data_IF_780281264134
#
_entry.id   IF_780281264134
#
_cell.length_a   1.000
_cell.length_b   1.000
_cell.length_c   1.000
_cell.angle_alpha   90.00
_cell.angle_beta   90.00
_cell.angle_gamma   90.00
#
_symmetry.space_group_name_H-M   'P 1'
#
loop_
_entity.id
_entity.type
_entity.pdbx_description
1 polymer ?
#
# COMPACT_ATOMS: atom_id res chain seq x y z
N UNK A 1 2.88 -5.24 -11.40
CA UNK A 1 1.89 -6.14 -10.07
C UNK A 1 0.77 -6.46 -10.64
N UNK A 2 0.01 -5.94 -12.12
CA UNK A 2 -0.92 -6.46 -13.03
C UNK A 2 -0.66 -7.10 -14.16
N UNK A 3 0.31 -7.53 -14.24
CA UNK A 3 0.83 -8.80 -15.18
C UNK A 3 -0.58 -9.40 -15.40
N UNK A 4 -1.02 -9.55 -16.51
CA UNK A 4 -2.15 -10.20 -17.02
C UNK A 4 -3.96 -10.17 -16.56
N UNK A 5 -3.95 -8.81 -15.64
CA UNK A 5 -4.95 -8.44 -15.24
C UNK A 5 -5.58 -7.63 -16.33
N UNK A 6 -6.84 -7.85 -16.15
CA UNK A 6 -7.84 -6.61 -17.56
C UNK A 6 -8.43 -5.69 -16.67
N UNK A 7 -8.19 -4.68 -16.83
CA UNK A 7 -8.90 -3.47 -16.21
C UNK A 7 -9.68 -2.47 -17.13
N UNK A 8 -11.12 -2.49 -16.71
CA UNK A 8 -11.90 -1.70 -17.19
C UNK A 8 -11.63 0.18 -16.81
N UNK A 9 -11.55 1.09 -17.22
CA UNK A 9 -11.23 2.32 -17.00
C UNK A 9 -12.37 2.81 -17.51
N UNK A 10 -13.72 2.79 -16.79
CA UNK A 10 -14.82 4.00 -17.70
C UNK A 10 -14.49 5.44 -17.30
N UNK A 11 -14.81 6.20 -18.32
CA UNK A 11 -14.54 7.87 -18.23
C UNK A 11 -15.51 8.62 -18.42
N UNK A 12 -16.22 9.30 -17.57
CA UNK A 12 -17.19 10.07 -17.73
C UNK A 12 -17.15 11.73 -18.11
N UNK A 13 -18.03 12.64 -18.67
CA UNK A 13 -18.13 14.36 -18.86
C UNK A 13 -18.15 14.76 -17.67
N UNK A 14 -16.73 14.88 -17.35
CA UNK A 14 -15.98 16.16 -15.99
C UNK A 14 -14.67 16.92 -17.00
N UNK A 15 -14.60 17.90 -16.51
CA UNK A 15 -13.24 18.81 -16.61
C UNK A 15 -11.95 17.74 -15.78
N UNK A 16 -12.10 16.67 -14.93
CA UNK A 16 -10.94 15.75 -14.68
C UNK A 16 -11.11 14.12 -15.79
N UNK A 17 -11.39 14.66 -16.36
CA UNK A 17 -11.32 13.53 -17.56
C UNK A 17 -9.66 13.32 -18.06
N UNK A 18 -8.93 14.43 -17.93
CA UNK A 18 -7.61 14.27 -18.28
C UNK A 18 -7.02 13.47 -17.62
N UNK A 19 -7.14 13.57 -16.00
CA UNK A 19 -6.59 12.78 -14.71
C UNK A 19 -6.90 10.97 -15.54
N UNK A 20 -7.77 10.54 -16.25
CA UNK A 20 -8.22 9.38 -16.39
C UNK A 20 -6.55 8.79 -17.78
N UNK A 21 -6.33 9.80 -18.35
CA UNK A 21 -5.13 9.90 -19.01
C UNK A 21 -3.96 9.00 -18.30
N UNK A 22 -3.68 10.04 -17.25
CA UNK A 22 -2.31 9.63 -16.30
C UNK A 22 -2.57 7.94 -15.26
N UNK A 23 -3.98 7.90 -15.41
CA UNK A 23 -4.00 6.64 -14.63
C UNK A 23 -3.82 5.71 -15.41
N UNK A 24 -4.49 5.83 -16.90
CA UNK A 24 -4.42 4.90 -17.45
C UNK A 24 -2.76 4.71 -18.04
N UNK A 25 -1.88 5.16 -18.10
CA UNK A 25 -0.34 5.42 -18.21
C UNK A 25 0.16 4.44 -17.16
N UNK A 26 -0.44 5.37 -15.60
CA UNK A 26 0.10 3.99 -14.66
C UNK A 26 -0.30 2.82 -14.48
N UNK A 27 -1.32 2.98 -15.06
CA UNK A 27 -1.64 0.83 -14.99
C UNK A 27 -1.20 0.41 -16.24
N UNK A 28 -1.11 0.99 -16.99
CA UNK A 28 0.09 0.00 -17.90
C UNK A 28 1.71 0.34 -18.15
N UNK A 29 2.23 0.74 -17.10
CA UNK A 29 3.62 0.41 -16.01
C UNK A 29 2.91 -0.29 -14.89
N UNK A 30 2.63 -0.82 -14.88
CA UNK A 30 1.98 -1.96 -13.82
C UNK A 30 1.80 -3.23 -15.18
N UNK A 31 1.80 -3.10 -15.75
CA UNK A 31 1.55 -4.17 -17.38
C UNK A 31 0.01 -4.47 -17.10
N UNK A 32 -0.46 -3.90 -16.87
CA UNK A 32 -2.64 -4.05 -16.91
C UNK A 32 -2.82 -4.15 -18.51
N UNK A 33 -4.12 -5.08 -18.68
CA UNK A 33 -4.42 -4.90 -20.09
C UNK A 33 -5.60 -3.62 -19.60
N UNK A 34 -5.84 -2.27 -20.10
CA UNK A 34 -6.36 -1.14 -19.82
C UNK A 34 -7.33 -1.19 -20.72
N UNK A 35 -8.46 -1.16 -20.96
CA UNK A 35 -9.80 -0.83 -21.75
C UNK A 35 -10.40 0.07 -21.07
N UNK A 36 -10.96 1.17 -21.96
CA UNK A 36 -10.99 2.45 -21.80
C UNK A 36 -12.66 2.63 -22.68
N UNK A 37 -13.63 2.94 -21.40
CA UNK A 37 -14.80 2.95 -22.19
C UNK A 37 -14.97 4.80 -22.03
N UNK A 38 -15.28 5.39 -22.65
CA UNK A 38 -15.89 6.58 -23.15
C UNK A 38 -17.54 7.02 -22.92
N UNK A 39 -17.95 7.88 -22.49
CA UNK A 39 -19.18 8.32 -22.28
C UNK A 39 -19.82 9.08 -23.56
N UNK A 40 -20.27 9.67 -24.45
CA UNK A 40 -20.39 10.48 -25.63
C UNK A 40 -20.21 12.14 -25.40
N UNK A 41 -20.21 12.38 -23.32
CA UNK A 41 -19.92 13.86 -22.78
C UNK A 41 -18.68 13.64 -22.76
N UNK A 42 -18.25 12.65 -21.74
CA UNK A 42 -16.56 12.51 -22.17
C UNK A 42 -15.67 12.78 -23.40
N UNK A 43 -15.78 12.80 -24.43
CA UNK A 43 -15.75 12.95 -25.57
C UNK A 43 -15.35 14.07 -26.02
N UNK A 44 -16.20 15.04 -25.20
CA UNK A 44 -16.11 16.68 -25.23
C UNK A 44 -15.11 17.38 -24.75
N UNK A 45 -14.25 16.37 -23.68
CA UNK A 45 -13.24 16.98 -22.65
C UNK A 45 -12.24 16.12 -23.30
N UNK A 46 -11.90 14.70 -23.52
CA UNK A 46 -10.79 14.17 -24.02
C UNK A 46 -10.84 13.40 -25.41
N UNK A 47 -10.25 13.33 -26.54
CA UNK A 47 -10.43 12.62 -27.66
C UNK A 47 -10.25 11.08 -27.18
N UNK A 48 -10.75 9.64 -27.78
CA UNK A 48 -10.64 8.97 -27.41
C UNK A 48 -8.89 8.09 -27.70
N UNK A 49 -8.67 9.01 -29.21
CA UNK A 49 -7.11 8.91 -29.73
C UNK A 49 -6.01 9.05 -28.46
N UNK A 50 -6.40 9.78 -27.57
CA UNK A 50 -5.61 10.30 -26.17
C UNK A 50 -5.32 8.54 -25.52
N UNK A 51 -6.64 8.13 -25.19
CA UNK A 51 -6.54 6.68 -24.26
C UNK A 51 -5.71 5.44 -25.54
N UNK A 52 -6.05 5.47 -27.01
CA UNK A 52 -5.95 4.18 -27.58
C UNK A 52 -4.20 4.53 -28.13
N UNK A 53 -3.76 5.54 -27.97
CA UNK A 53 -2.10 6.01 -28.27
C UNK A 53 -1.65 5.33 -26.82
N UNK A 54 -1.83 5.71 -25.56
CA UNK A 54 -1.72 5.34 -24.32
C UNK A 54 -2.31 3.49 -23.66
N UNK A 55 -3.09 3.05 -24.73
CA UNK A 55 -3.35 1.67 -23.88
C UNK A 55 -2.57 0.32 -24.86
N UNK A 56 -2.79 1.43 -25.93
CA UNK A 56 -2.64 0.19 -27.28
C UNK A 56 -3.96 -0.44 -27.41
N UNK A 57 -4.86 -0.45 -27.13
CA UNK A 57 -6.59 -1.10 -26.90
C UNK A 57 -7.26 -0.13 -28.00
N UNK A 58 -8.58 -0.13 -28.58
CA UNK A 58 -9.37 0.64 -29.09
C UNK A 58 -10.41 1.15 -27.89
N UNK A 59 -10.35 2.75 -27.97
CA UNK A 59 -11.48 3.58 -26.64
C UNK A 59 -13.06 3.33 -27.47
N UNK A 60 -13.77 2.71 -26.37
CA UNK A 60 -15.33 2.57 -26.60
C UNK A 60 -15.72 3.42 -26.31
N UNK A 61 -16.87 3.94 -27.25
CA UNK A 61 -17.59 5.32 -26.74
C UNK A 61 -18.92 4.51 -27.19
N UNK A 62 -19.39 3.82 -28.50
CA UNK A 62 -20.77 4.12 -28.83
C UNK A 62 -20.92 1.82 -29.09
N UNK A 63 -22.39 1.83 -28.49
CA UNK A 63 -22.47 0.56 -28.28
C UNK A 63 -22.76 -0.31 -29.75
N UNK A 64 -22.87 0.49 -30.79
CA UNK A 64 -23.32 0.49 -31.80
C UNK A 64 -22.13 0.38 -32.99
N UNK A 65 -21.01 0.64 -32.91
CA UNK A 65 -20.00 0.73 -33.83
C UNK A 65 -19.99 -0.59 -34.36
N UNK A 66 -20.21 -0.45 -35.73
CA UNK A 66 -19.97 -1.61 -37.03
C UNK A 66 -18.97 -1.85 -37.57
N UNK A 67 -17.65 -1.25 -36.88
CA UNK A 67 -16.22 -1.62 -37.03
C UNK A 67 -15.52 -2.69 -36.35
N UNK A 68 -16.28 -3.63 -35.70
CA UNK A 68 -15.93 -4.88 -34.89
C UNK A 68 -15.94 -6.04 -35.66
N UNK A 69 -15.37 -6.93 -35.08
CA UNK A 69 -15.88 -8.39 -34.94
C UNK A 69 -16.92 -9.01 -34.03
N UNK A 70 -17.61 -10.29 -34.98
CA UNK A 70 -18.53 -10.97 -34.29
C UNK A 70 -18.85 -11.26 -33.12
N UNK A 71 -18.51 -10.41 -32.24
CA UNK A 71 -18.71 -10.70 -30.66
C UNK A 71 -19.01 -9.27 -30.10
N UNK A 72 -20.08 -9.91 -28.89
CA UNK A 72 -21.00 -8.55 -28.38
C UNK A 72 -20.04 -8.15 -27.02
N UNK A 73 -19.79 -6.86 -27.85
CA UNK A 73 -18.26 -6.35 -27.04
C UNK A 73 -18.39 -5.85 -24.95
N UNK A 74 -19.45 -5.87 -25.21
CA UNK A 74 -19.81 -5.13 -23.80
C UNK A 74 -20.15 -6.30 -22.82
N UNK A 75 -20.22 -7.63 -23.60
CA UNK A 75 -20.26 -8.84 -22.64
C UNK A 75 -19.43 -9.56 -22.96
N UNK A 76 -18.72 -10.07 -24.22
CA UNK A 76 -16.89 -9.98 -23.93
C UNK A 76 -15.78 -9.48 -22.76
N UNK A 77 -16.10 -7.86 -22.93
CA UNK A 77 -15.22 -6.95 -21.66
C UNK A 77 -15.82 -7.38 -20.71
N UNK A 78 -16.75 -7.42 -20.08
CA UNK A 78 -17.47 -7.74 -18.55
C UNK A 78 -16.53 -9.10 -19.03
N UNK A 79 -16.81 -9.77 -19.14
CA UNK A 79 -16.42 -11.50 -18.88
C UNK A 79 -15.19 -11.28 -18.77
N UNK A 80 -14.26 -10.54 -19.10
CA UNK A 80 -12.64 -10.48 -19.50
C UNK A 80 -12.00 -9.81 -18.04
N UNK A 81 -12.98 -8.92 -17.72
CA UNK A 81 -12.44 -7.60 -16.70
C UNK A 81 -11.86 -8.33 -15.09
N UNK A 82 -10.75 -8.61 -14.80
CA UNK A 82 -10.73 -8.15 -13.23
C UNK A 82 -11.48 -7.11 -12.01
N UNK A 83 -11.20 -5.88 -13.12
CA UNK A 83 -11.61 -4.64 -11.87
C UNK A 83 -12.21 -3.85 -13.54
N UNK A 84 -13.12 -3.27 -12.68
CA UNK A 84 -13.80 -1.84 -13.32
C UNK A 84 -13.65 -0.74 -12.30
N UNK A 85 -12.98 0.67 -12.83
CA UNK A 85 -13.13 1.51 -11.99
C UNK A 85 -13.72 2.99 -13.34
N UNK A 86 -14.56 3.88 -12.36
CA UNK A 86 -15.00 5.16 -13.20
C UNK A 86 -14.53 6.31 -12.62
N UNK A 87 -13.71 6.52 -13.19
CA UNK A 87 -13.03 7.77 -12.70
C UNK A 87 -12.28 8.66 -13.76
N UNK A 88 -12.88 10.23 -13.86
CA UNK A 88 -13.96 10.31 -13.03
C UNK A 88 -15.32 10.22 -13.04
N UNK A 89 -16.25 9.50 -11.87
CA UNK A 89 -17.73 9.44 -12.12
C UNK A 89 -18.45 10.41 -11.70
N UNK A 90 -19.25 11.05 -12.85
CA UNK A 90 -20.24 12.54 -12.87
C UNK A 90 -21.30 12.10 -12.20
N UNK A 91 -22.62 12.79 -11.57
CA UNK A 91 -23.58 12.61 -10.93
C UNK A 91 -24.77 11.80 -11.45
N UNK A 92 -24.59 12.26 -12.78
CA UNK A 92 -25.38 11.62 -13.95
C UNK A 92 -24.79 9.87 -14.39
N UNK A 93 -23.57 9.63 -13.98
CA UNK A 93 -23.19 7.98 -14.49
C UNK A 93 -23.97 7.31 -13.09
N UNK A 94 -23.75 7.93 -12.15
CA UNK A 94 -23.69 7.40 -10.71
C UNK A 94 -25.13 7.13 -10.53
N UNK A 95 -26.30 8.11 -11.14
CA UNK A 95 -27.80 8.13 -11.12
C UNK A 95 -28.49 6.48 -11.71
N UNK A 96 -27.26 6.88 -13.23
CA UNK A 96 -27.23 5.56 -14.02
C UNK A 96 -27.19 4.51 -13.48
N UNK A 97 -26.02 3.80 -13.08
CA UNK A 97 -25.62 2.77 -12.11
C UNK A 97 -26.57 2.49 -11.31
N UNK A 98 -26.71 3.23 -10.13
CA UNK A 98 -27.74 3.24 -9.15
C UNK A 98 -29.43 2.64 -9.60
N UNK A 99 -29.32 2.68 -10.54
CA UNK A 99 -31.14 2.96 -10.96
C UNK A 99 -31.20 1.55 -12.32
N UNK A 100 -29.94 1.35 -12.67
CA UNK A 100 -29.70 -0.36 -13.27
C UNK A 100 -30.09 0.53 -15.18
N UNK A 101 -30.42 1.76 -15.88
CA UNK A 101 -30.36 2.19 -16.59
C UNK A 101 -28.90 1.94 -17.50
N UNK A 102 -29.09 0.96 -18.58
CA UNK A 102 -27.87 0.73 -19.20
C UNK A 102 -28.18 1.27 -20.93
N UNK A 103 -28.22 2.77 -21.58
CA UNK A 103 -28.08 3.27 -22.46
C UNK A 103 -27.30 3.64 -23.08
N UNK A 104 -25.83 3.56 -22.66
CA UNK A 104 -24.77 3.75 -23.57
C UNK A 104 -23.69 2.71 -23.10
N UNK A 105 -22.83 2.13 -24.02
CA UNK A 105 -21.68 1.32 -23.67
C UNK A 105 -21.13 1.10 -22.39
N UNK A 106 -20.71 2.19 -21.64
CA UNK A 106 -20.40 2.33 -20.35
C UNK A 106 -21.63 1.67 -19.50
N UNK A 107 -22.74 1.90 -19.51
CA UNK A 107 -23.58 1.05 -18.09
C UNK A 107 -24.03 0.33 -18.56
N UNK A 108 -24.01 -0.28 -20.04
CA UNK A 108 -24.49 -1.83 -20.23
C UNK A 108 -23.01 -2.98 -20.06
N UNK A 109 -22.21 -2.53 -20.08
CA UNK A 109 -20.39 -3.14 -19.64
C UNK A 109 -20.74 -3.42 -18.45
N UNK A 110 -20.98 -2.37 -17.18
CA UNK A 110 -20.89 -2.24 -16.25
C UNK A 110 -22.13 -3.32 -15.45
N UNK A 111 -23.18 -2.95 -15.92
CA UNK A 111 -24.33 -3.81 -15.71
C UNK A 111 -23.88 -5.45 -15.80
N UNK A 112 -23.08 -5.73 -17.20
CA UNK A 112 -22.88 -7.05 -16.69
C UNK A 112 -21.75 -7.72 -16.35
N UNK A 113 -20.89 -6.86 -15.72
CA UNK A 113 -19.63 -7.23 -14.68
C UNK A 113 -19.91 -7.70 -13.62
N UNK A 114 -19.59 -8.95 -13.24
CA UNK A 114 -19.02 -9.73 -11.89
C UNK A 114 -18.08 -8.84 -11.34
N UNK A 115 -16.92 -8.16 -11.64
CA UNK A 115 -15.46 -7.98 -11.17
C UNK A 115 -16.01 -7.20 -10.06
N UNK A 116 -14.74 -6.86 -9.22
CA UNK A 116 -15.06 -5.74 -8.24
C UNK A 116 -15.37 -4.07 -8.89
N UNK A 117 -16.06 -3.58 -8.78
CA UNK A 117 -16.37 -2.40 -9.32
C UNK A 117 -16.04 -1.01 -8.50
N UNK A 118 -15.10 -0.28 -8.69
CA UNK A 118 -14.43 0.87 -8.06
C UNK A 118 -15.25 2.36 -8.69
N UNK A 119 -16.05 3.69 -7.83
CA UNK A 119 -16.33 4.74 -8.23
C UNK A 119 -15.92 5.91 -7.76
N UNK A 120 -15.07 6.97 -8.26
CA UNK A 120 -14.62 8.05 -8.14
C UNK A 120 -15.44 9.21 -8.09
N UNK A 121 -16.21 9.62 -7.22
CA UNK A 121 -16.74 10.78 -7.51
C UNK A 121 -16.52 11.78 -7.89
N UNK A 122 -16.61 13.01 -9.05
CA UNK A 122 -15.62 13.75 -9.49
C UNK A 122 -17.05 15.21 -9.73
N UNK A 123 -17.15 16.20 -9.34
CA UNK A 123 -18.44 16.97 -9.40
C UNK A 123 -18.01 18.25 -8.38
N UNK A 124 -18.87 19.45 -8.30
CA UNK A 124 -19.36 20.53 -7.74
C UNK A 124 -19.53 19.80 -6.72
N UNK A 125 -18.85 20.88 -5.47
CA UNK A 125 -19.44 20.61 -3.86
C UNK A 125 -20.75 20.12 -4.02
N UNK A 126 -21.60 21.15 -4.14
CA UNK A 126 -23.06 21.54 -4.27
C UNK A 126 -23.88 20.08 -4.84
N UNK A 127 -23.22 19.69 -5.63
CA UNK A 127 -23.72 18.78 -6.60
C UNK A 127 -23.38 17.39 -5.63
N UNK A 128 -22.63 17.36 -5.16
CA UNK A 128 -21.94 15.87 -4.38
C UNK A 128 -22.57 16.11 -2.99
N UNK A 129 -22.70 17.08 -2.60
CA UNK A 129 -23.57 17.00 -0.89
C UNK A 129 -25.43 16.67 -1.31
N UNK A 130 -25.62 16.99 -2.67
CA UNK A 130 -27.06 17.10 -2.90
C UNK A 130 -27.48 15.77 -2.66
N UNK A 131 -28.66 15.41 -1.27
CA UNK A 131 -28.89 14.14 -1.13
C UNK A 131 -29.59 13.03 -1.86
N UNK A 132 -29.76 13.70 -3.30
CA UNK A 132 -30.21 12.79 -4.42
C UNK A 132 -28.96 12.11 -4.91
N UNK A 133 -27.42 12.74 -4.79
CA UNK A 133 -26.48 12.26 -5.03
C UNK A 133 -26.13 11.13 -4.39
N UNK A 134 -26.30 11.52 -2.95
CA UNK A 134 -26.00 10.60 -1.52
C UNK A 134 -26.17 9.44 -1.70
N UNK A 135 -27.86 9.69 -1.74
CA UNK A 135 -28.77 8.38 -1.83
C UNK A 135 -28.19 7.24 -2.81
N UNK A 136 -28.17 8.04 -4.33
CA UNK A 136 -27.10 6.85 -5.38
C UNK A 136 -25.88 6.78 -4.72
N UNK A 137 -25.40 7.30 -4.09
CA UNK A 137 -24.09 6.69 -3.52
C UNK A 137 -24.34 5.39 -2.44
N UNK A 138 -24.74 6.00 -1.87
CA UNK A 138 -25.52 4.60 -0.82
C UNK A 138 -26.04 3.44 -1.16
N UNK A 139 -26.66 3.55 -2.23
CA UNK A 139 -27.50 2.60 -3.13
C UNK A 139 -26.65 1.90 -3.88
N UNK A 140 -25.23 2.03 -4.52
CA UNK A 140 -23.96 2.13 -5.16
C UNK A 140 -23.58 1.35 -4.79
N UNK A 141 -22.87 1.52 -3.17
CA UNK A 141 -22.31 0.50 -1.82
C UNK A 141 -22.89 -0.95 -1.70
N UNK A 142 -24.59 -0.49 -1.42
CA UNK A 142 -25.38 -1.39 -1.06
C UNK A 142 -25.31 -2.48 -2.73
N UNK A 143 -25.35 -2.00 -3.50
CA UNK A 143 -25.05 -3.09 -4.78
C UNK A 143 -23.16 -3.40 -5.44
N UNK A 144 -22.81 -3.43 -4.55
CA UNK A 144 -20.90 -3.85 -4.51
C UNK A 144 -20.46 -3.41 -4.88
N UNK A 145 -19.97 -1.53 -5.35
CA UNK A 145 -19.53 -0.59 -5.94
C UNK A 145 -18.60 -0.20 -4.20
N UNK A 146 -17.90 -0.44 -4.65
CA UNK A 146 -16.61 0.40 -3.88
C UNK A 146 -16.41 2.22 -4.10
N UNK A 147 -17.01 3.09 -3.31
CA UNK A 147 -16.58 4.19 -3.08
C UNK A 147 -15.38 4.93 -3.02
N UNK A 148 -14.76 5.61 -3.94
CA UNK A 148 -13.53 6.09 -3.47
C UNK A 148 -13.69 7.75 -2.92
N UNK A 149 -13.96 8.04 -1.88
CA UNK A 149 -14.02 8.91 -1.61
C UNK A 149 -13.64 10.12 -2.21
N UNK A 150 -13.77 11.66 -2.62
CA UNK A 150 -13.51 12.61 -3.23
C UNK A 150 -12.63 13.32 -2.25
N UNK A 151 -11.50 13.59 -2.70
CA UNK A 151 -10.84 15.00 -2.24
C UNK A 151 -11.73 16.05 -1.80
N UNK A 152 -11.22 17.04 -1.15
CA UNK A 152 -11.30 18.58 -0.44
C UNK A 152 -10.49 19.26 -0.93
N UNK A 153 -10.71 20.34 -1.17
CA UNK A 153 -9.91 21.47 -2.00
C UNK A 153 -10.42 22.55 -2.72
N UNK A 154 -9.71 23.58 -3.48
CA UNK A 154 -10.18 23.78 -4.70
C UNK A 154 -10.93 22.78 -5.72
N UNK A 155 -11.82 23.56 -6.23
CA UNK A 155 -12.68 23.02 -7.84
C UNK A 155 -12.00 24.45 -8.93
N UNK A 156 -11.97 23.53 -9.98
CA UNK A 156 -12.54 24.15 -11.37
C UNK A 156 -13.37 25.35 -11.60
N UNK A 157 -14.70 24.88 -10.91
CA UNK A 157 -15.70 26.08 -10.42
C UNK A 157 -15.38 27.76 -9.48
N UNK A 158 -13.84 27.14 -9.13
CA UNK A 158 -13.36 28.10 -8.06
C UNK A 158 -14.19 28.10 -6.36
N UNK A 159 -14.96 27.23 -6.02
CA UNK A 159 -15.43 26.77 -4.82
C UNK A 159 -14.84 26.08 -4.32
N UNK A 160 -14.28 25.77 -2.83
CA UNK A 160 -13.74 24.93 -2.34
C UNK A 160 -14.59 24.18 -1.12
N UNK A 161 -14.29 22.69 -1.51
CA UNK A 161 -15.31 21.47 -0.66
C UNK A 161 -14.96 20.45 -1.26
N UNK A 162 -15.83 19.49 -0.72
CA UNK A 162 -15.81 17.93 -1.37
C UNK A 162 -16.28 18.01 -2.77
N UNK A 163 -15.64 17.00 -3.65
CA UNK A 163 -15.99 16.68 -5.06
C UNK A 163 -15.11 16.58 -6.16
N UNK A 164 -13.28 16.90 -5.28
CA UNK A 164 -12.38 16.75 -6.39
C UNK A 164 -12.48 15.56 -6.51
N UNK A 165 -11.88 14.90 -8.11
CA UNK A 165 -11.19 13.70 -8.01
C UNK A 165 -9.86 13.20 -7.49
N UNK A 166 -9.96 12.48 -6.53
CA UNK A 166 -8.63 12.29 -6.04
C UNK A 166 -7.79 11.93 -6.81
N UNK A 167 -6.36 12.20 -6.31
CA UNK A 167 -4.75 11.83 -6.95
C UNK A 167 -4.77 10.23 -7.51
N UNK A 168 -4.16 10.32 -8.68
CA UNK A 168 -4.23 9.15 -9.77
C UNK A 168 -3.29 8.08 -8.61
N UNK A 169 -2.35 8.30 -8.14
CA UNK A 169 -2.09 7.55 -7.09
C UNK A 169 -2.76 6.77 -6.14
N UNK A 170 -3.46 7.56 -5.31
CA UNK A 170 -4.59 6.95 -4.88
C UNK A 170 -5.55 5.71 -5.31
N UNK A 171 -5.92 6.26 -6.93
CA UNK A 171 -6.65 5.33 -7.50
C UNK A 171 -5.81 4.29 -7.63
N UNK A 172 -4.96 3.95 -8.26
CA UNK A 172 -3.98 2.96 -8.05
C UNK A 172 -3.95 1.92 -7.26
N UNK A 173 -4.05 3.07 -5.88
CA UNK A 173 -3.79 2.13 -4.72
C UNK A 173 -5.10 1.18 -4.41
N UNK A 174 -6.02 1.47 -4.72
CA UNK A 174 -7.23 0.88 -4.80
C UNK A 174 -7.75 0.22 -5.68
N UNK A 175 -7.11 0.23 -6.63
CA UNK A 175 -7.26 -1.08 -8.39
C UNK A 175 -6.17 -1.66 -7.82
N UNK A 176 -5.36 -1.81 -7.11
CA UNK A 176 -4.01 -2.85 -6.76
C UNK A 176 -4.69 -3.61 -5.12
N UNK A 177 -5.01 -2.72 -4.02
CA UNK A 177 -5.81 -3.15 -2.99
C UNK A 177 -6.66 -4.60 -3.49
N UNK A 178 -7.16 -4.42 -4.89
CA UNK A 178 -8.17 -5.01 -5.52
C UNK A 178 -7.71 -6.31 -5.69
N UNK A 179 -6.66 -6.24 -6.75
CA UNK A 179 -6.82 -7.09 -7.90
C UNK A 179 -5.14 -7.78 -8.11
N UNK A 180 -3.79 -6.89 -7.21
CA UNK A 180 -2.57 -6.84 -7.48
C UNK A 180 -2.20 -8.47 -7.26
N UNK A 181 -2.66 -9.03 -6.04
CA UNK A 181 -2.68 -10.27 -5.43
C UNK A 181 -3.79 -11.14 -4.84
N UNK A 182 -3.54 -12.56 -4.94
CA UNK A 182 -4.49 -12.83 -4.28
C UNK A 182 -4.25 -12.60 -2.73
N UNK A 183 -5.62 -13.17 -1.96
CA UNK A 183 -6.05 -12.82 -0.62
C UNK A 183 -5.83 -13.80 0.31
N UNK A 184 -4.09 -14.58 0.03
CA UNK A 184 -4.16 -15.46 0.91
C UNK A 184 -3.30 -15.27 2.25
N UNK A 185 -3.74 -14.15 2.55
CA UNK A 185 -3.48 -13.71 4.19
C UNK A 185 -4.89 -12.93 4.81
N UNK A 186 -6.01 -13.18 3.90
CA UNK A 186 -7.16 -12.47 4.25
C UNK A 186 -7.41 -13.82 5.54
N UNK A 187 -7.82 -12.18 7.06
CA UNK A 187 -7.82 -12.82 8.00
C UNK A 187 -7.06 -12.52 8.89
N UNK A 188 -5.94 -12.63 8.50
CA UNK A 188 -4.56 -12.78 9.30
C UNK A 188 -4.40 -11.07 9.87
N UNK A 189 -4.11 -11.11 10.83
CA UNK A 189 -3.62 -9.32 11.66
C UNK A 189 -1.93 -9.81 11.70
N UNK A 190 -1.36 -8.86 11.28
CA UNK A 190 -0.13 -9.04 10.77
C UNK A 190 0.49 -7.44 11.48
N UNK A 191 1.34 -7.19 12.60
CA UNK A 191 2.24 -6.69 13.03
C UNK A 191 3.78 -6.11 12.40
N UNK A 192 3.80 -5.18 11.63
CA UNK A 192 5.18 -4.73 11.43
C UNK A 192 5.66 -3.58 11.70
N UNK A 193 6.99 -3.79 12.27
CA UNK A 193 7.95 -2.59 12.54
C UNK A 193 8.60 -1.59 11.91
N UNK A 194 8.54 -0.79 11.67
CA UNK A 194 9.50 0.13 10.38
C UNK A 194 10.20 1.65 11.28
N UNK A 195 11.13 1.89 10.07
CA UNK A 195 11.79 2.75 10.45
C UNK A 195 12.60 3.01 11.47
N UNK A 196 13.75 4.12 11.61
CA UNK A 196 14.69 3.80 12.91
C UNK A 196 13.67 4.34 14.10
N UNK A 197 14.28 4.19 15.83
CA UNK A 197 14.00 4.80 16.77
C UNK A 197 14.88 6.27 16.92
N UNK A 198 14.44 7.54 17.65
CA UNK A 198 15.09 8.46 17.88
C UNK A 198 15.15 8.49 19.51
N UNK A 199 16.81 8.50 20.07
CA UNK A 199 16.86 8.74 21.44
C UNK A 199 16.95 9.99 21.52
N UNK A 200 16.19 10.60 22.51
CA UNK A 200 16.25 11.97 22.72
C UNK A 200 17.29 12.20 23.96
N UNK A 201 18.83 13.47 23.49
CA UNK A 201 19.48 13.75 24.39
C UNK A 201 18.92 15.28 25.15
N UNK A 202 18.51 15.63 24.36
CA UNK A 202 17.77 17.33 24.82
C UNK A 202 16.55 17.43 23.81
N UNK A 203 16.31 18.36 24.16
CA UNK A 203 14.84 18.76 23.12
C UNK A 203 15.40 19.31 21.10
N UNK A 204 16.17 19.13 21.23
CA UNK A 204 16.90 19.65 19.73
C UNK A 204 17.81 18.69 19.30
N UNK A 205 18.10 17.68 20.01
CA UNK A 205 19.32 16.56 19.28
C UNK A 205 19.27 15.07 19.91
N UNK A 206 19.14 14.51 19.00
CA UNK A 206 18.63 12.86 19.43
C UNK A 206 19.94 11.70 18.67
N UNK A 207 19.64 10.94 19.35
CA UNK A 207 20.98 9.75 18.28
C UNK A 207 19.49 8.50 17.94
N UNK A 208 20.11 8.27 16.59
CA UNK A 208 19.26 7.60 15.74
C UNK A 208 20.02 6.49 14.94
N UNK A 209 19.80 5.48 14.14
CA UNK A 209 19.46 4.98 13.17
C UNK A 209 19.35 5.40 12.08
N UNK A 210 20.68 4.60 11.14
CA UNK A 210 20.65 5.47 9.68
C UNK A 210 19.44 4.55 8.69
N UNK A 211 18.76 4.26 9.03
CA UNK A 211 17.07 3.48 8.46
C UNK A 211 16.30 4.16 8.25
N UNK A 212 15.82 3.99 6.75
CA UNK A 212 14.59 4.60 6.11
C UNK A 212 13.42 4.23 6.29
N UNK A 213 13.15 2.88 7.13
CA UNK A 213 11.98 2.61 6.86
C UNK A 213 11.99 1.76 5.85
N UNK A 214 12.11 1.58 4.58
CA UNK A 214 11.53 1.61 3.21
C UNK A 214 11.26 -0.20 3.27
N UNK A 215 11.92 -1.16 3.80
CA UNK A 215 11.66 -2.71 3.82
C UNK A 215 10.40 -2.70 4.65
N UNK A 216 10.51 -2.54 5.68
CA UNK A 216 9.09 -2.32 6.82
C UNK A 216 7.75 -2.08 6.14
N UNK A 217 8.28 -0.87 5.20
CA UNK A 217 6.79 -0.38 4.68
C UNK A 217 6.26 -1.67 3.33
N UNK A 218 7.51 -1.60 2.76
CA UNK A 218 7.17 -2.75 1.43
C UNK A 218 6.40 -4.15 1.94
N UNK A 219 6.77 -4.79 3.38
CA UNK A 219 6.39 -5.56 3.76
C UNK A 219 5.02 -5.64 4.25
N UNK A 220 4.39 -4.23 5.12
CA UNK A 220 3.37 -3.87 5.41
C UNK A 220 2.62 -3.46 4.18
N UNK A 221 2.41 -3.04 2.90
CA UNK A 221 1.70 -2.75 1.86
C UNK A 221 1.86 -4.17 1.30
N UNK A 222 2.70 -5.04 1.12
CA UNK A 222 2.40 -6.28 0.73
C UNK A 222 1.75 -7.15 1.14
N UNK A 223 1.52 -7.31 2.57
CA UNK A 223 0.66 -7.95 3.86
C UNK A 223 -0.78 -7.32 3.63
N UNK A 224 -0.98 -6.04 2.87
CA UNK A 224 -1.93 -5.42 2.86
C UNK A 224 -2.53 -5.74 1.85
N UNK A 225 -1.77 -5.85 0.18
CA UNK A 225 -2.04 -5.77 -0.36
C UNK A 225 -2.96 -7.70 -0.86
N UNK A 226 -2.26 -8.30 0.11
CA UNK A 226 -2.57 -9.85 -0.01
C UNK A 226 -3.85 -10.32 1.09
N UNK A 227 -4.15 -8.84 1.57
CA UNK A 227 -5.44 -8.97 2.07
C UNK A 227 -5.13 -9.16 3.74
N UNK A 228 -4.59 -9.16 4.19
CA UNK A 228 -4.56 -8.87 5.79
C UNK A 228 -4.46 -7.32 6.49
N UNK A 229 -5.10 -8.06 7.28
CA UNK A 229 -5.27 -6.56 8.72
C UNK A 229 -3.75 -6.30 9.38
N UNK A 230 -3.33 -5.09 8.79
CA UNK A 230 -1.70 -4.77 9.34
C UNK A 230 -1.96 -3.67 9.94
N UNK A 231 -0.97 -3.55 11.04
CA UNK A 231 -0.72 -2.80 11.83
C UNK A 231 0.94 -2.13 11.58
N UNK A 232 0.99 -1.03 11.35
CA UNK A 232 2.65 -0.78 10.87
C UNK A 232 2.89 0.40 12.54
N UNK A 233 3.94 -0.14 13.08
CA UNK A 233 4.53 0.72 14.07
C UNK A 233 5.80 1.07 13.51
N UNK A 234 5.27 2.60 13.29
CA UNK A 234 6.58 3.28 12.64
C UNK A 234 7.54 4.37 13.35
N UNK A 235 8.38 4.32 13.26
CA UNK A 235 9.71 5.33 13.75
C UNK A 235 9.11 6.79 12.59
N UNK A 236 9.95 7.76 12.64
CA UNK A 236 9.78 9.25 11.78
C UNK A 236 10.85 8.28 10.88
N UNK A 237 9.73 8.37 9.24
CA UNK A 237 10.51 8.26 7.73
C UNK A 237 10.26 9.44 7.31
N UNK A 238 10.61 9.83 5.69
CA UNK A 238 10.38 10.27 4.98
C UNK A 238 9.51 10.28 4.01
N UNK A 239 9.60 8.78 3.83
CA UNK A 239 8.59 8.32 2.90
C UNK A 239 7.13 8.30 2.96
N UNK A 240 6.33 8.30 1.93
CA UNK A 240 5.05 8.18 2.09
C UNK A 240 4.27 7.12 3.20
N UNK A 241 3.06 7.21 3.72
CA UNK A 241 3.04 5.78 4.65
C UNK A 241 1.81 5.08 3.55
N UNK A 242 2.00 3.87 3.69
CA UNK A 242 1.13 2.99 3.17
C UNK A 242 -0.25 3.48 3.59
N UNK A 243 -1.36 3.12 2.33
CA UNK A 243 -2.72 3.31 2.00
C UNK A 243 -3.00 2.06 2.87
N UNK A 244 -4.19 2.02 3.87
CA UNK A 244 -5.25 1.14 4.02
C UNK A 244 -4.52 0.31 5.53
N UNK A 245 -3.51 1.07 5.93
CA UNK A 245 -2.43 0.17 6.79
C UNK A 245 -2.87 1.18 8.28
N UNK A 246 -2.97 0.15 9.38
CA UNK A 246 -2.91 0.85 10.53
C UNK A 246 -1.48 1.63 10.94
N UNK A 247 -1.53 2.84 11.23
CA UNK A 247 -0.15 3.41 11.28
C UNK A 247 -0.09 3.71 12.75
N UNK A 248 0.70 3.37 13.52
CA UNK A 248 1.19 3.69 15.13
C UNK A 248 2.39 4.86 15.00
N UNK A 249 2.41 5.63 14.94
CA UNK A 249 3.86 6.31 14.91
C UNK A 249 4.01 6.36 16.51
N UNK A 250 5.56 5.84 16.37
CA UNK A 250 6.74 6.48 17.55
C UNK A 250 7.66 7.12 17.35
N UNK A 251 8.22 7.70 18.40
CA UNK A 251 9.49 7.89 18.68
C UNK A 251 10.91 7.48 18.93
N UNK A 252 10.66 6.97 20.31
CA UNK A 252 11.37 6.02 21.15
C UNK A 252 11.32 4.69 20.98
N UNK A 253 12.78 3.87 21.04
CA UNK A 253 12.81 2.61 21.46
C UNK A 253 11.44 1.97 22.90
N UNK A 254 11.43 2.86 23.40
CA UNK A 254 10.88 2.50 24.83
C UNK A 254 8.67 2.59 23.78
N UNK A 255 8.95 3.65 22.98
CA UNK A 255 7.19 3.67 22.98
C UNK A 255 7.28 2.48 21.72
N UNK A 256 8.02 1.75 20.96
CA UNK A 256 7.58 0.69 20.23
C UNK A 256 7.72 -0.56 20.77
N UNK A 257 8.28 -0.24 22.11
CA UNK A 257 8.35 -1.49 22.83
C UNK A 257 6.88 -1.47 23.42
N UNK A 258 6.59 -0.65 23.87
CA UNK A 258 5.28 -1.00 24.75
C UNK A 258 3.37 -0.37 23.80
N UNK A 259 4.16 -0.51 22.62
CA UNK A 259 3.27 -0.32 21.44
C UNK A 259 3.05 -1.78 20.59
N UNK A 260 4.13 -2.50 20.80
CA UNK A 260 4.44 -3.36 19.54
C UNK A 260 4.11 -4.96 20.80
N UNK A 261 4.58 -4.53 22.25
CA UNK A 261 4.13 -5.93 23.67
C UNK A 261 2.96 -5.98 23.49
N UNK A 262 2.31 -4.31 23.82
CA UNK A 262 1.31 -4.21 24.12
C UNK A 262 -0.27 -4.66 22.91
N UNK A 263 -0.08 -4.99 21.73
CA UNK A 263 -0.47 -4.99 20.58
C UNK A 263 -0.57 -6.74 20.56
N UNK A 264 1.13 -7.51 20.68
CA UNK A 264 1.61 -8.67 20.16
C UNK A 264 0.42 -9.67 20.37
N UNK A 265 -0.06 -9.78 21.55
CA UNK A 265 -1.45 -11.35 22.22
C UNK A 265 -2.54 -11.27 21.07
N UNK A 266 -2.45 -10.16 19.86
CA UNK A 266 -3.62 -10.25 18.78
C UNK A 266 -3.09 -10.60 17.64
N UNK A 267 -1.92 -10.65 17.49
CA UNK A 267 -1.28 -10.81 16.05
C UNK A 267 -0.90 -12.05 15.79
N UNK A 268 -1.55 -12.24 14.54
CA UNK A 268 -1.30 -13.78 14.03
C UNK A 268 0.55 -13.61 13.71
N UNK A 269 0.58 -12.98 12.71
CA UNK A 269 2.49 -12.26 12.52
C UNK A 269 3.14 -11.12 13.19
N UNK A 270 4.00 -11.57 13.50
CA UNK A 270 5.19 -9.97 14.03
C UNK A 270 6.23 -10.00 13.14
N UNK A 271 6.77 -9.24 12.52
CA UNK A 271 7.76 -9.03 11.27
C UNK A 271 8.43 -7.84 12.13
N UNK A 272 9.35 -8.11 12.54
CA UNK A 272 10.39 -6.66 12.69
C UNK A 272 11.59 -6.64 12.55
N UNK A 273 10.78 -5.65 11.56
CA UNK A 273 11.81 -5.00 10.85
C UNK A 273 12.20 -3.41 10.83
N UNK A 274 11.97 -2.87 12.12
CA UNK A 274 12.65 -1.26 12.49
C UNK A 274 13.92 -1.47 12.77
N UNK A 275 14.90 -0.59 13.05
CA UNK A 275 16.22 -0.16 13.49
C UNK A 275 16.04 0.33 15.11
N UNK A 276 15.90 -0.64 15.74
CA UNK A 276 15.69 0.26 17.16
C UNK A 276 16.93 0.54 18.05
N UNK A 277 17.47 1.83 18.55
CA UNK A 277 18.36 1.94 19.03
C UNK A 277 18.90 0.80 20.28
N UNK A 278 19.84 0.18 20.75
CA UNK A 278 20.27 -0.34 21.54
C UNK A 278 20.71 -0.30 23.14
N UNK A 279 20.79 1.03 22.54
CA UNK A 279 21.02 2.34 23.46
C UNK A 279 20.80 3.53 23.89
N UNK A 280 20.08 3.99 24.45
CA UNK A 280 19.57 5.44 25.19
C UNK A 280 20.88 6.09 25.68
N UNK A 281 20.26 7.88 26.20
CA UNK A 281 20.96 8.35 26.65
C UNK A 281 19.98 8.19 28.38
N UNK A 282 20.91 7.52 29.54
CA UNK A 282 20.19 7.87 30.62
C UNK A 282 19.42 8.51 31.17
N UNK A 283 20.33 10.25 30.90
CA UNK A 283 19.65 11.36 31.11
C UNK A 283 19.10 12.25 30.04
N UNK A 284 18.33 12.98 29.94
CA UNK A 284 17.52 13.32 28.79
C UNK A 284 17.66 14.88 29.33
N UNK A 285 18.57 15.55 28.98
CA UNK A 285 18.65 17.36 29.33
C UNK A 285 17.15 17.81 28.98
N UNK A 286 16.06 18.55 30.28
CA UNK A 286 15.11 19.24 29.63
C UNK A 286 15.60 20.58 28.96
N UNK A 287 16.92 21.23 28.75
CA UNK A 287 17.19 22.44 27.97
C UNK A 287 18.31 21.50 27.00
N UNK A 288 18.52 22.31 26.21
CA UNK A 288 19.39 22.38 24.75
C UNK A 288 20.72 22.54 25.81
N UNK A 289 21.52 21.54 25.22
CA UNK A 289 22.98 21.11 26.17
C UNK A 289 23.59 22.04 25.27
N UNK A 290 24.60 23.10 26.39
CA UNK A 290 25.34 23.89 25.56
C UNK A 290 26.70 23.34 25.47
N UNK A 291 27.36 24.50 24.49
CA UNK A 291 28.82 23.95 24.50
C UNK A 291 29.86 24.37 25.99
N UNK A 292 29.91 23.10 26.55
CA UNK A 292 31.29 23.30 27.16
C UNK A 292 32.55 23.09 27.61
N UNK A 293 33.19 23.20 27.35
CA UNK A 293 34.68 22.37 26.90
C UNK A 293 34.60 22.10 25.53
N UNK A 294 36.21 21.48 25.43
CA UNK A 294 36.59 20.55 24.47
C UNK A 294 35.63 19.33 23.91
N UNK A 295 35.15 18.45 24.82
CA UNK A 295 34.47 17.36 24.72
C UNK A 295 33.57 17.01 25.88
N UNK A 296 32.56 16.44 25.26
CA UNK A 296 31.45 15.77 25.70
C UNK A 296 30.83 14.16 25.80
N UNK A 297 30.72 14.22 27.18
CA UNK A 297 30.61 12.90 27.34
C UNK A 297 29.18 12.82 27.36
N UNK A 298 28.62 11.34 27.03
CA UNK A 298 27.16 10.86 27.38
C UNK A 298 27.49 9.91 27.88
N UNK A 299 26.40 9.52 28.94
CA UNK A 299 26.34 8.43 29.44
C UNK A 299 25.23 7.20 28.83
N UNK A 300 24.96 6.34 28.19
CA UNK A 300 24.74 5.45 27.77
C UNK A 300 23.96 4.33 28.46
N UNK A 301 22.39 4.14 28.66
CA UNK A 301 21.87 2.78 28.96
C UNK A 301 21.03 1.88 27.93
N UNK A 302 20.97 0.64 28.53
CA UNK A 302 20.61 -0.39 27.31
C UNK A 302 18.83 0.23 27.30
N UNK A 303 18.67 -0.24 26.15
CA UNK A 303 17.10 -0.70 25.46
C UNK A 303 16.26 -1.88 25.83
N UNK A 304 15.02 -1.68 25.91
CA UNK A 304 14.26 -3.11 26.24
C UNK A 304 14.50 -3.65 25.05
N UNK A 305 14.74 -5.26 25.43
CA UNK A 305 15.27 -5.74 23.88
C UNK A 305 13.36 -6.54 23.22
N UNK A 306 12.70 -5.45 22.37
CA UNK A 306 11.27 -6.28 22.00
C UNK A 306 11.46 -7.62 21.21
N UNK A 307 12.40 -7.92 20.95
CA UNK A 307 12.10 -9.16 19.89
C UNK A 307 12.66 -10.53 20.97
N UNK A 308 13.17 -10.69 21.78
CA UNK A 308 13.53 -11.35 23.38
C UNK A 308 12.19 -11.72 24.15
N UNK A 309 11.63 -10.61 24.08
CA UNK A 309 10.25 -10.17 25.16
C UNK A 309 9.03 -11.09 24.32
N UNK A 310 9.07 -10.51 22.85
CA UNK A 310 8.57 -11.32 21.84
C UNK A 310 8.09 -12.63 21.69
N UNK A 311 9.70 -13.32 21.67
CA UNK A 311 10.10 -15.03 21.65
C UNK A 311 9.71 -15.23 23.22
N UNK A 312 10.07 -14.92 24.34
CA UNK A 312 9.31 -15.69 25.66
C UNK A 312 8.04 -15.57 25.57
N UNK A 313 7.18 -14.94 25.23
CA UNK A 313 5.81 -14.36 25.29
C UNK A 313 4.79 -14.94 23.65
N UNK A 314 5.54 -15.60 22.88
CA UNK A 314 5.11 -16.17 21.70
C UNK A 314 4.10 -17.25 21.77
N UNK A 315 2.63 -16.64 21.25
CA UNK A 315 1.50 -17.54 21.62
C UNK A 315 1.86 -18.60 20.40
N UNK A 316 0.77 -19.89 20.99
CA UNK A 316 1.05 -21.38 19.89
C UNK A 316 0.30 -20.56 18.38
N UNK A 317 0.77 -20.95 17.22
CA UNK A 317 0.19 -20.29 16.03
C UNK A 317 0.61 -19.01 15.50
N UNK A 318 1.51 -18.16 16.45
CA UNK A 318 1.84 -16.82 16.20
C UNK A 318 3.19 -17.31 15.61
N UNK A 319 3.77 -16.40 14.70
CA UNK A 319 4.66 -16.22 14.07
C UNK A 319 5.47 -15.13 13.85
N UNK A 320 6.64 -15.01 14.50
CA UNK A 320 7.54 -14.10 14.52
C UNK A 320 8.74 -14.43 13.42
N UNK A 321 8.65 -13.11 13.19
CA UNK A 321 10.11 -13.03 12.36
C UNK A 321 10.81 -12.03 12.42
N UNK A 322 12.17 -12.15 12.74
CA UNK A 322 13.48 -11.11 13.30
C UNK A 322 13.89 -10.39 11.86
N UNK A 323 14.29 -9.49 11.78
CA UNK A 323 15.88 -8.66 11.18
C UNK A 323 16.92 -8.69 11.75
N UNK A 324 17.84 -9.09 10.81
CA UNK A 324 19.07 -8.90 11.38
C UNK A 324 20.19 -7.87 10.25
N UNK A 325 21.17 -7.33 11.21
CA UNK A 325 22.11 -6.68 10.03
C UNK A 325 23.52 -7.17 10.88
N UNK A 326 24.37 -7.42 9.92
CA UNK A 326 25.73 -8.18 10.60
C UNK A 326 26.56 -8.08 9.59
N UNK A 327 27.58 -7.18 9.92
CA UNK A 327 28.91 -6.82 9.26
C UNK A 327 29.83 -8.17 8.95
N UNK A 328 29.91 -8.87 10.18
CA UNK A 328 30.88 -9.86 9.87
C UNK A 328 29.85 -11.15 10.33
N UNK A 329 30.79 -12.11 9.74
CA UNK A 329 29.89 -13.54 10.31
C UNK A 329 28.27 -13.07 10.35
N UNK A 330 27.63 -13.25 9.69
CA UNK A 330 26.21 -12.97 9.08
C UNK A 330 25.33 -13.77 9.47
N UNK A 331 25.61 -15.23 9.37
CA UNK A 331 24.75 -15.99 8.54
C UNK A 331 24.75 -16.96 10.41
N UNK A 332 25.53 -17.10 10.96
CA UNK A 332 26.32 -17.66 12.42
C UNK A 332 25.77 -16.29 13.38
N UNK A 333 25.95 -15.12 13.24
CA UNK A 333 25.26 -14.66 14.54
C UNK A 333 23.72 -14.38 14.37
N UNK A 334 23.27 -14.51 13.25
CA UNK A 334 21.39 -14.30 12.81
C UNK A 334 21.57 -15.91 12.91
N UNK A 335 21.51 -17.05 13.33
CA UNK A 335 21.33 -18.22 13.59
C UNK A 335 21.35 -17.93 15.31
N UNK A 336 22.15 -17.76 15.63
CA UNK A 336 22.80 -17.82 17.30
C UNK A 336 21.08 -16.68 17.20
N UNK A 337 20.98 -15.57 16.97
CA UNK A 337 19.96 -14.44 17.55
C UNK A 337 18.55 -15.70 17.11
N UNK A 338 18.12 -16.25 15.74
CA UNK A 338 16.83 -16.94 15.74
C UNK A 338 16.54 -18.27 17.36
N UNK A 339 17.44 -18.78 17.83
CA UNK A 339 17.09 -19.93 18.46
C UNK A 339 17.08 -18.88 19.35
N UNK A 340 18.26 -17.90 20.21
CA UNK A 340 18.13 -17.11 21.32
C UNK A 340 16.33 -16.61 21.74
N UNK A 341 16.33 -15.90 20.70
CA UNK A 341 15.13 -15.27 21.01
C UNK A 341 14.02 -15.95 20.02
N UNK A 342 14.07 -17.19 20.04
CA UNK A 342 12.41 -18.19 19.89
C UNK A 342 11.88 -17.75 18.19
N UNK A 343 12.67 -17.67 17.39
CA UNK A 343 12.11 -16.55 16.16
C UNK A 343 11.62 -17.82 15.50
N UNK A 344 10.59 -17.90 14.20
CA UNK A 344 10.73 -18.86 13.69
C UNK A 344 11.37 -18.44 12.25
N UNK A 345 11.46 -17.50 11.80
CA UNK A 345 12.77 -16.73 11.13
C UNK A 345 13.39 -15.45 11.27
N UNK A 346 14.37 -15.27 10.60
CA UNK A 346 14.92 -14.15 10.54
C UNK A 346 15.42 -14.01 9.39
N UNK A 347 15.77 -12.84 8.70
CA UNK A 347 16.15 -12.17 7.59
C UNK A 347 17.13 -11.41 7.91
N UNK A 348 18.44 -11.61 7.09
CA UNK A 348 19.46 -11.14 7.42
C UNK A 348 19.92 -10.35 6.13
N UNK A 349 20.30 -9.20 6.58
CA UNK A 349 20.97 -8.28 5.30
C UNK A 349 22.42 -8.07 4.90
N UNK A 350 23.06 -8.21 3.82
CA UNK A 350 24.21 -8.11 3.50
C UNK A 350 24.22 -6.47 3.16
N UNK A 351 25.24 -6.02 4.38
CA UNK A 351 25.25 -4.56 3.58
C UNK A 351 26.91 -4.32 3.17
N UNK A 352 27.90 -5.54 2.37
CA UNK A 352 28.96 -5.40 2.28
C UNK A 352 28.33 -5.15 0.83
N UNK A 353 27.02 -5.81 -0.16
CA UNK A 353 26.89 -5.87 -1.61
C UNK A 353 25.98 -4.46 -2.15
N UNK A 354 27.01 -3.89 -2.81
CA UNK A 354 26.57 -3.08 -3.55
C UNK A 354 25.71 -2.73 -4.26
N UNK A 355 24.38 -2.21 -3.81
CA UNK A 355 22.88 -2.09 -4.28
C UNK A 355 21.97 -2.35 -2.64
N UNK A 356 23.00 -2.86 -2.44
CA UNK A 356 21.73 -3.56 -0.65
C UNK A 356 22.06 -2.33 0.45
N UNK A 357 21.64 -2.09 0.99
CA UNK A 357 20.93 -1.22 2.61
C UNK A 357 19.77 -0.51 2.45
N UNK A 358 20.45 0.61 3.85
CA UNK A 358 19.34 1.28 4.12
C UNK A 358 18.60 2.19 2.76
N UNK A 359 19.25 3.08 2.10
CA UNK A 359 18.89 4.04 1.54
C UNK A 359 18.35 3.86 0.45
N UNK A 360 18.91 2.18 -0.51
CA UNK A 360 18.53 1.80 -1.65
C UNK A 360 17.31 1.14 -1.83
N UNK A 361 16.56 1.38 -3.20
CA UNK A 361 15.42 0.83 -3.41
C UNK A 361 15.51 -1.07 -3.51
N UNK A 362 16.16 -0.91 -3.46
CA UNK A 362 17.14 -2.91 -3.67
C UNK A 362 17.78 -3.42 -2.52
N UNK A 363 17.70 -4.77 -2.46
CA UNK A 363 17.96 -5.77 -0.99
C UNK A 363 18.49 -6.77 -1.53
N UNK A 364 19.77 -7.45 -0.97
CA UNK A 364 20.25 -8.62 -1.13
C UNK A 364 19.83 -9.55 0.46
N UNK A 365 19.23 -10.45 0.80
CA UNK A 365 18.50 -10.75 2.01
C UNK A 365 18.38 -12.35 1.81
N UNK A 366 18.99 -13.02 2.97
CA UNK A 366 19.04 -14.51 3.01
C UNK A 366 18.15 -14.29 4.50
N UNK A 367 17.25 -16.02 3.97
CA UNK A 367 16.03 -16.36 5.10
C UNK A 367 16.39 -16.89 6.13
N UNK A 368 16.35 -17.24 7.04
CA UNK A 368 17.09 -18.26 7.60
C UNK A 368 15.71 -18.84 8.37
N UNK A 369 16.02 -20.24 8.38
CA UNK A 369 15.05 -21.00 9.38
C UNK A 369 15.53 -21.81 10.56
N UNK A 370 14.60 -22.69 11.48
CA UNK A 370 15.16 -23.78 11.93
C UNK A 370 16.20 -24.50 11.29
N UNK A 371 15.51 -24.79 9.96
CA UNK A 371 15.87 -26.16 9.42
C UNK A 371 16.66 -25.41 7.80
N UNK A 372 16.43 -24.49 7.48
CA UNK A 372 16.40 -24.31 6.04
C UNK A 372 16.93 -22.86 5.66
N UNK A 373 18.58 -22.71 4.97
CA UNK A 373 19.28 -20.75 4.53
C UNK A 373 18.16 -21.02 3.07
N UNK A 374 17.54 -20.05 2.64
CA UNK A 374 17.63 -18.82 1.38
C UNK A 374 18.05 -17.87 1.25
N UNK A 375 19.26 -17.68 0.35
CA UNK A 375 19.53 -16.82 -0.08
C UNK A 375 19.16 -16.35 -1.44
N UNK A 376 18.80 -15.21 -1.41
CA UNK A 376 17.80 -14.37 -2.76
C UNK A 376 18.87 -13.32 -3.18
N UNK A 377 18.76 -12.95 -4.58
CA UNK A 377 19.80 -12.46 -5.31
C UNK A 377 19.71 -10.83 -5.33
N UNK A 378 19.65 -9.85 -5.84
CA UNK A 378 19.76 -8.39 -5.79
C UNK A 378 18.55 -8.20 -6.09
N UNK A 379 17.04 -8.05 -5.22
CA UNK A 379 15.84 -7.83 -6.33
C UNK A 379 15.34 -6.42 -5.50
N UNK A 380 14.01 -5.62 -5.86
CA UNK A 380 13.68 -4.60 -5.32
C UNK A 380 12.90 -5.27 -4.10
N UNK A 381 12.84 -4.04 -2.97
CA UNK A 381 12.35 -4.51 -1.87
C UNK A 381 11.03 -5.14 -1.29
N UNK A 382 10.24 -4.48 -2.89
CA UNK A 382 9.04 -4.83 -3.17
C UNK A 382 9.05 -6.77 -3.31
N UNK A 383 9.36 -6.82 -4.42
CA UNK A 383 9.82 -8.52 -4.28
C UNK A 383 10.24 -8.78 -3.22
N UNK A 384 11.41 -8.44 -2.17
CA UNK A 384 11.87 -9.47 -1.45
C UNK A 384 10.80 -9.36 -0.23
N UNK A 385 9.95 -8.07 -0.18
CA UNK A 385 8.41 -8.63 0.60
C UNK A 385 7.86 -9.44 0.03
N UNK A 386 7.71 -9.64 -1.20
CA UNK A 386 6.52 -10.89 -1.72
C UNK A 386 7.41 -11.89 -0.88
N UNK A 387 8.55 -12.15 -1.04
CA UNK A 387 9.74 -13.51 -1.09
C UNK A 387 9.27 -14.05 0.53
N UNK A 388 9.51 -13.07 1.24
CA UNK A 388 9.30 -12.99 2.54
C UNK A 388 8.20 -13.46 3.27
N UNK A 389 7.13 -12.93 2.54
CA UNK A 389 5.68 -13.32 3.24
C UNK A 389 5.17 -14.74 2.54
N UNK A 390 5.81 -15.09 1.24
CA UNK A 390 5.56 -16.43 0.56
C UNK A 390 6.20 -17.72 1.37
N UNK A 391 7.27 -17.54 2.17
CA UNK A 391 8.10 -17.83 3.14
C UNK A 391 7.31 -18.78 4.49
N UNK A 392 7.00 -17.17 5.02
CA UNK A 392 6.30 -17.26 5.95
C UNK A 392 4.75 -17.91 6.02
N UNK A 393 4.31 -17.77 5.13
CA UNK A 393 2.73 -18.81 4.66
C UNK A 393 3.31 -20.14 4.47
N UNK A 394 4.27 -20.25 3.67
CA UNK A 394 5.08 -21.83 3.41
C UNK A 394 5.23 -22.64 5.16
N UNK A 395 5.51 -21.64 5.77
CA UNK A 395 5.93 -21.95 7.49
C UNK A 395 4.92 -22.36 8.12
N UNK A 396 3.91 -21.70 8.10
CA UNK A 396 2.48 -21.51 8.81
C UNK A 396 1.64 -22.69 8.44
N UNK A 397 1.41 -23.16 7.04
CA UNK A 397 1.04 -24.21 6.74
C UNK A 397 -0.44 -23.59 6.03
#
# INVERSE_FOLDING_TARGET
MLKGKTVILGVTGSIAAYKAANLASMLKKQHADVQVIMTQNATQFMNPITFESLTGNKCLVDTFDRNFQFQVEHVALAKRADLAIIAPATANIMAKLAHGLADDMLTTTLLACRCPRLIAPAMNTRMFENSIVQDNLKKLTLNDYQVIQPEVGFLACRDEGAGKLPKEEVLLDYILKEIAFEKDMKGLKVLVTAGPTMEAMDPVRYITNHSTGKMGYAIARNCMLRGADVTLVTGQTSIEKPRFVNIVPIESAREMFEEVTGRAPEQDIIIKAAAVADYRPQTVSDEKVKKSGDHMTLELEKTDDILKYLGEHKKEGQFLCGFSMETEHMLENSRAKLKKKNLDMIVANNLKQAGAGFGTDTNVITMITPEEEISLDLMSKEEAAGKILDEILKLRG
#
